data_IF_849360897226
#
_entry.id   IF_849360897226
#
_cell.length_a   1.000
_cell.length_b   1.000
_cell.length_c   1.000
_cell.angle_alpha   90.00
_cell.angle_beta   90.00
_cell.angle_gamma   90.00
#
_symmetry.space_group_name_H-M   'P 1'
#
loop_
_entity.id
_entity.type
_entity.pdbx_description
1 polymer ?
#
# COMPACT_ATOMS: atom_id res chain seq x y z
N UNK A 1 31.76 -53.95 -33.78
CA UNK A 1 31.70 -53.99 -32.32
C UNK A 1 31.79 -51.79 -32.33
N UNK A 2 32.85 -51.75 -32.88
CA UNK A 2 33.20 -50.05 -32.49
C UNK A 2 32.29 -49.35 -33.14
N UNK A 3 31.84 -49.44 -34.25
CA UNK A 3 30.74 -48.77 -34.55
C UNK A 3 29.35 -48.52 -34.10
N UNK A 4 28.74 -49.81 -33.23
CA UNK A 4 28.01 -49.57 -32.48
C UNK A 4 27.80 -48.71 -30.92
N UNK A 5 29.17 -49.14 -30.89
CA UNK A 5 29.45 -47.67 -28.83
C UNK A 5 29.62 -46.64 -29.91
N UNK A 6 30.04 -46.29 -30.92
CA UNK A 6 29.81 -44.88 -31.34
C UNK A 6 28.79 -44.39 -30.90
N UNK A 7 27.69 -45.30 -31.69
CA UNK A 7 26.09 -45.17 -32.34
C UNK A 7 25.99 -44.68 -30.83
N UNK A 8 25.88 -45.30 -30.00
CA UNK A 8 25.81 -45.59 -28.68
C UNK A 8 25.74 -44.33 -27.53
N UNK A 9 26.77 -43.83 -27.46
CA UNK A 9 27.49 -42.79 -26.88
C UNK A 9 27.10 -41.56 -27.73
N UNK A 10 27.10 -41.51 -29.06
CA UNK A 10 26.19 -40.51 -29.66
C UNK A 10 24.57 -40.26 -29.33
N UNK A 11 23.98 -41.30 -29.32
CA UNK A 11 23.07 -41.26 -28.92
C UNK A 11 22.68 -40.86 -27.50
N UNK A 12 23.40 -41.53 -26.36
CA UNK A 12 23.67 -41.06 -25.00
C UNK A 12 23.74 -39.11 -24.87
N UNK A 13 24.78 -39.18 -25.58
CA UNK A 13 24.99 -37.49 -25.39
C UNK A 13 24.12 -36.76 -26.15
N UNK A 14 23.27 -37.04 -27.32
CA UNK A 14 21.88 -36.23 -27.83
C UNK A 14 21.11 -36.29 -26.74
N UNK A 15 20.86 -37.45 -25.87
CA UNK A 15 20.02 -37.78 -24.84
C UNK A 15 20.04 -36.60 -23.09
N UNK A 16 21.58 -36.43 -22.91
CA UNK A 16 22.22 -35.59 -22.16
C UNK A 16 21.79 -34.06 -22.20
N UNK A 17 21.90 -34.02 -23.66
CA UNK A 17 21.78 -32.02 -24.34
C UNK A 17 20.52 -32.03 -24.25
N UNK A 18 19.41 -33.01 -24.68
CA UNK A 18 18.18 -32.61 -24.73
C UNK A 18 17.61 -32.22 -23.22
N UNK A 19 18.20 -33.27 -21.97
CA UNK A 19 17.73 -33.40 -21.35
C UNK A 19 18.15 -32.09 -20.52
N UNK A 20 19.64 -31.39 -20.86
CA UNK A 20 19.76 -30.69 -20.10
C UNK A 20 19.14 -29.22 -20.59
N UNK A 21 18.61 -29.39 -22.04
CA UNK A 21 17.96 -27.90 -22.40
C UNK A 21 16.65 -28.09 -22.13
N UNK A 22 15.90 -29.25 -21.80
CA UNK A 22 14.51 -29.30 -20.61
C UNK A 22 14.64 -28.71 -19.15
N UNK A 23 15.85 -29.13 -18.76
CA UNK A 23 15.82 -28.85 -17.45
C UNK A 23 16.34 -26.74 -17.36
N UNK A 24 16.97 -26.74 -18.15
CA UNK A 24 17.49 -25.21 -18.73
C UNK A 24 15.93 -24.56 -19.13
N UNK A 25 14.86 -24.98 -19.72
CA UNK A 25 13.61 -24.25 -20.12
C UNK A 25 13.13 -24.66 -18.93
N UNK A 26 13.01 -25.50 -18.05
CA UNK A 26 12.24 -25.82 -16.71
C UNK A 26 12.54 -24.71 -15.62
N UNK A 27 13.96 -24.15 -15.41
CA UNK A 27 14.39 -23.61 -14.63
C UNK A 27 14.35 -21.81 -15.02
N UNK A 28 13.90 -21.03 -16.03
CA UNK A 28 13.92 -20.85 -16.54
C UNK A 28 12.42 -20.06 -16.55
N UNK A 29 11.41 -20.75 -16.58
CA UNK A 29 9.77 -20.77 -16.31
C UNK A 29 9.82 -20.57 -15.38
N UNK A 30 10.32 -21.62 -14.34
CA UNK A 30 9.91 -21.41 -12.71
C UNK A 30 10.33 -20.71 -12.23
N UNK A 31 12.15 -19.58 -13.04
CA UNK A 31 12.41 -18.37 -12.18
C UNK A 31 11.50 -16.89 -12.74
N UNK A 32 10.90 -16.82 -14.28
CA UNK A 32 9.98 -15.98 -14.57
C UNK A 32 8.58 -16.02 -13.77
N UNK A 33 8.53 -17.16 -14.03
CA UNK A 33 6.72 -17.15 -12.98
C UNK A 33 7.59 -16.62 -10.80
N UNK A 34 8.58 -17.22 -10.81
CA UNK A 34 8.82 -16.55 -9.50
C UNK A 34 8.91 -15.09 -9.35
N UNK A 35 9.46 -14.34 -10.63
CA UNK A 35 9.89 -12.75 -10.51
C UNK A 35 8.54 -12.43 -10.80
N UNK A 36 7.47 -13.37 -11.64
CA UNK A 36 6.04 -12.07 -11.70
C UNK A 36 5.26 -12.41 -10.67
N UNK A 37 5.21 -12.96 -9.73
CA UNK A 37 4.90 -13.38 -8.46
C UNK A 37 5.72 -12.81 -7.29
N UNK A 38 6.41 -12.11 -7.56
CA UNK A 38 7.56 -11.26 -6.73
C UNK A 38 7.14 -9.88 -6.93
N UNK A 39 6.69 -9.47 -8.24
CA UNK A 39 6.59 -8.23 -8.90
C UNK A 39 5.03 -7.69 -8.16
N UNK A 40 4.27 -8.84 -8.56
CA UNK A 40 2.63 -8.71 -8.09
C UNK A 40 2.07 -8.69 -6.23
N UNK A 41 3.52 -9.36 -5.69
CA UNK A 41 3.63 -8.85 -4.03
C UNK A 41 3.90 -7.73 -3.76
N UNK A 42 5.03 -7.26 -4.45
CA UNK A 42 5.74 -6.11 -4.05
C UNK A 42 4.95 -4.95 -4.77
N UNK A 43 3.79 -4.98 -5.82
CA UNK A 43 2.84 -4.08 -6.21
C UNK A 43 1.68 -4.07 -5.14
N UNK A 44 1.17 -5.16 -4.69
CA UNK A 44 -0.04 -5.03 -3.42
C UNK A 44 0.47 -4.89 -2.46
N UNK A 45 1.45 -4.61 -1.85
CA UNK A 45 2.29 -4.11 -0.41
C UNK A 45 2.33 -3.52 -0.82
N UNK A 46 3.22 -2.15 -1.81
CA UNK A 46 2.94 -0.72 -2.04
C UNK A 46 1.49 -0.18 -2.08
N UNK A 47 0.50 -0.88 -2.88
CA UNK A 47 -1.29 -0.19 -3.13
C UNK A 47 -1.67 -0.36 -1.02
N UNK A 48 -1.45 -1.27 -1.06
CA UNK A 48 -1.70 -1.61 0.63
C UNK A 48 -1.13 -0.29 1.46
N UNK A 49 -0.15 -0.12 1.35
CA UNK A 49 0.70 0.95 1.66
C UNK A 49 -0.28 2.51 1.28
N UNK A 50 0.20 2.25 -0.14
CA UNK A 50 -0.61 3.83 -0.06
C UNK A 50 -2.16 3.94 0.39
N UNK A 51 -2.77 3.14 0.08
CA UNK A 51 -4.15 3.17 0.92
C UNK A 51 -4.02 3.69 2.53
N UNK A 52 -3.07 2.49 3.29
CA UNK A 52 -2.96 3.08 4.70
C UNK A 52 -2.38 4.72 4.76
N UNK A 53 -1.44 4.85 4.11
CA UNK A 53 -1.37 6.63 4.54
C UNK A 53 -1.98 7.59 3.44
N UNK A 54 -3.41 7.08 2.92
CA UNK A 54 -4.21 7.62 2.49
C UNK A 54 -5.40 7.77 3.32
N UNK A 55 -5.36 6.56 3.57
CA UNK A 55 -6.91 6.34 5.55
C UNK A 55 -5.76 7.29 6.57
N UNK A 56 -5.04 7.84 6.66
CA UNK A 56 -4.31 8.22 7.69
C UNK A 56 -4.54 9.51 7.52
N UNK A 57 -3.95 10.04 6.50
CA UNK A 57 -4.34 11.19 6.06
C UNK A 57 -5.35 11.52 5.94
N UNK A 58 -6.58 11.54 5.49
CA UNK A 58 -7.83 11.50 5.81
C UNK A 58 -8.40 11.86 7.72
N UNK A 59 -7.72 10.30 7.94
CA UNK A 59 -8.25 10.48 9.33
C UNK A 59 -7.88 11.77 10.02
N UNK A 60 -6.29 12.37 9.66
CA UNK A 60 -6.04 13.48 10.24
C UNK A 60 -6.66 14.79 9.65
N UNK A 61 -6.89 14.69 8.53
CA UNK A 61 -7.72 15.97 7.89
C UNK A 61 -9.35 15.79 8.72
N UNK A 62 -9.82 14.67 8.89
CA UNK A 62 -11.35 15.26 9.54
C UNK A 62 -10.66 15.44 10.82
N UNK A 63 -9.94 14.74 12.09
CA UNK A 63 -9.93 15.09 13.22
C UNK A 63 -9.61 16.60 13.46
N UNK A 64 -8.26 17.06 12.31
CA UNK A 64 -8.17 18.81 12.57
C UNK A 64 -9.63 19.52 11.97
N UNK A 65 -10.90 19.10 11.19
CA UNK A 65 -12.03 19.91 10.95
C UNK A 65 -12.79 19.98 12.10
N UNK A 66 -12.54 18.56 12.50
CA UNK A 66 -13.77 18.58 13.74
C UNK A 66 -13.00 19.42 14.76
N UNK A 67 -11.87 19.73 14.78
CA UNK A 67 -11.34 20.32 16.03
C UNK A 67 -11.56 21.91 15.54
N UNK A 68 -11.51 22.22 14.48
CA UNK A 68 -11.53 23.65 14.13
C UNK A 68 -13.32 23.92 14.35
N UNK A 69 -14.28 22.56 14.03
CA UNK A 69 -15.62 23.02 14.56
C UNK A 69 -15.86 23.34 15.79
N UNK A 70 -15.05 22.47 16.50
CA UNK A 70 -15.17 22.39 18.14
C UNK A 70 -14.90 24.03 18.48
N UNK A 71 -13.67 24.11 18.23
CA UNK A 71 -13.54 25.56 18.66
C UNK A 71 -13.68 26.68 17.99
N UNK A 72 -14.70 26.55 16.90
CA UNK A 72 -15.49 27.75 16.72
C UNK A 72 -16.74 27.59 17.03
N UNK A 73 -17.34 26.79 17.37
CA UNK A 73 -18.44 26.48 18.21
C UNK A 73 -18.29 27.05 19.95
N UNK A 74 -17.17 26.79 20.65
CA UNK A 74 -16.69 27.16 21.80
C UNK A 74 -16.51 28.90 21.69
N UNK A 75 -15.90 29.72 20.83
CA UNK A 75 -15.52 30.84 20.47
C UNK A 75 -16.41 31.63 20.02
N UNK A 76 -17.98 30.90 19.83
CA UNK A 76 -19.25 31.78 19.08
C UNK A 76 -20.52 31.51 20.51
N UNK A 77 -19.57 30.43 21.51
CA UNK A 77 -21.00 30.42 22.75
C UNK A 77 -20.34 31.74 23.45
N UNK A 78 -18.75 31.70 23.64
CA UNK A 78 -17.98 32.65 24.25
C UNK A 78 -18.88 34.25 24.06
N UNK A 79 -18.73 34.39 22.48
CA UNK A 79 -18.90 35.54 21.70
C UNK A 79 -20.61 36.04 22.29
N UNK A 80 -21.57 34.83 22.20
CA UNK A 80 -22.60 35.32 22.97
C UNK A 80 -23.10 35.42 24.16
N UNK A 81 -22.12 34.22 25.39
CA UNK A 81 -22.09 34.76 26.58
C UNK A 81 -21.13 36.17 27.15
N UNK A 82 -20.69 36.89 26.67
CA UNK A 82 -20.08 37.93 26.84
C UNK A 82 -20.77 38.95 26.07
N UNK A 83 -21.54 39.31 25.17
CA UNK A 83 -23.19 39.81 24.54
C UNK A 83 -24.14 39.62 25.35
N UNK A 84 -24.20 38.78 26.32
CA UNK A 84 -25.38 38.83 27.39
C UNK A 84 -25.27 39.17 28.36
N UNK A 85 -23.88 39.41 28.91
CA UNK A 85 -23.14 39.67 30.27
C UNK A 85 -22.66 41.01 29.75
N UNK A 86 -22.88 41.59 28.84
CA UNK A 86 -22.32 43.35 28.64
C UNK A 86 -23.90 43.91 28.62
N UNK A 87 -25.07 43.04 27.77
CA UNK A 87 -26.34 43.97 28.05
C UNK A 87 -27.02 43.52 29.65
N UNK A 88 -26.31 42.51 30.40
CA UNK A 88 -27.40 42.36 31.72
C UNK A 88 -26.10 43.12 32.82
N UNK A 89 -25.05 43.78 32.54
CA UNK A 89 -24.01 44.77 33.13
C UNK A 89 -24.81 46.14 32.88
N UNK A 90 -25.34 46.75 31.20
CA UNK A 90 -26.28 47.44 31.24
C UNK A 90 -27.55 47.94 32.17
N UNK A 91 -28.45 46.67 31.78
CA UNK A 91 -29.74 46.71 32.12
C UNK A 91 -29.29 47.37 34.14
N UNK A 92 -28.66 46.33 34.86
CA UNK A 92 -28.05 46.85 35.58
C UNK A 92 -27.53 48.17 36.41
N UNK A 93 -26.86 48.90 35.33
CA UNK A 93 -26.45 50.13 35.54
C UNK A 93 -27.66 51.72 35.53
N UNK A 94 -28.57 51.03 34.56
CA UNK A 94 -29.76 51.73 34.64
C UNK A 94 -31.08 51.74 35.64
N UNK A 95 -31.03 50.79 36.03
CA UNK A 95 -31.41 50.09 36.84
C UNK A 95 -31.25 50.43 38.44
#
# INVERSE_FOLDING_TARGET
MAERRAIAEARAEREKEKEARRQAKLAEEARLKAEREAQREAERLAREEEERRAAELRAQEEEARRAEELAEDVARKARRDARYAARKARVRKIG
#
